data_IF_951079634458
#
_entry.id   IF_951079634458
#
_cell.length_a   1.000
_cell.length_b   1.000
_cell.length_c   1.000
_cell.angle_alpha   90.00
_cell.angle_beta   90.00
_cell.angle_gamma   90.00
#
_symmetry.space_group_name_H-M   'P 1'
#
loop_
_entity.id
_entity.type
_entity.pdbx_description
1 polymer ?
#
# COMPACT_ATOMS: atom_id res chain seq x y z
N UNK A 1 17.64 15.05 -27.83
CA UNK A 1 17.81 13.22 -27.07
C UNK A 1 17.67 12.31 -28.48
N UNK A 2 17.91 12.73 -29.76
CA UNK A 2 17.98 11.67 -30.99
C UNK A 2 19.20 11.62 -31.88
N UNK A 3 20.20 12.50 -31.54
CA UNK A 3 21.86 11.90 -32.06
C UNK A 3 22.57 11.23 -31.75
N UNK A 4 22.17 10.81 -30.42
CA UNK A 4 23.43 9.91 -29.38
C UNK A 4 22.88 8.48 -29.64
N UNK A 5 22.16 8.06 -30.32
CA UNK A 5 21.35 6.29 -31.06
C UNK A 5 22.27 6.22 -31.79
N UNK A 6 22.66 7.14 -33.07
CA UNK A 6 23.01 6.83 -34.22
C UNK A 6 24.48 6.01 -34.27
N UNK A 7 25.34 6.80 -33.40
CA UNK A 7 26.66 7.06 -33.53
C UNK A 7 27.36 5.46 -32.75
N UNK A 8 26.48 4.44 -32.00
CA UNK A 8 26.90 3.18 -31.32
C UNK A 8 26.83 1.89 -32.62
N UNK A 9 26.08 2.09 -33.80
CA UNK A 9 25.68 1.11 -34.38
C UNK A 9 26.65 1.03 -35.64
N UNK A 10 27.77 1.93 -35.80
CA UNK A 10 28.96 1.55 -36.55
C UNK A 10 30.22 1.29 -36.17
N UNK A 11 30.69 0.63 -34.85
CA UNK A 11 31.70 0.09 -34.43
C UNK A 11 32.25 -1.57 -34.05
N UNK A 12 31.06 -2.27 -34.40
CA UNK A 12 31.16 -3.88 -34.17
C UNK A 12 30.28 -4.29 -35.52
N UNK A 13 31.01 -5.11 -36.19
CA UNK A 13 30.49 -5.33 -37.24
C UNK A 13 30.56 -7.04 -36.72
N UNK A 14 29.34 -7.52 -36.09
CA UNK A 14 29.20 -8.84 -35.76
C UNK A 14 27.50 -8.85 -36.05
N UNK A 15 27.67 -10.00 -37.11
CA UNK A 15 26.82 -10.83 -38.15
C UNK A 15 25.39 -10.33 -36.91
N UNK A 16 24.09 -9.65 -38.05
CA UNK A 16 23.02 -9.27 -37.06
C UNK A 16 22.36 -10.59 -37.02
N UNK A 17 22.54 -12.00 -37.41
CA UNK A 17 21.57 -13.09 -37.29
C UNK A 17 22.09 -13.62 -36.24
N UNK A 18 23.18 -13.44 -35.74
CA UNK A 18 23.51 -14.53 -33.75
C UNK A 18 23.06 -13.42 -33.10
N UNK A 19 22.78 -12.12 -33.14
CA UNK A 19 22.13 -11.45 -31.90
C UNK A 19 20.43 -11.27 -32.11
N UNK A 20 19.92 -11.78 -33.12
CA UNK A 20 18.64 -11.96 -33.26
C UNK A 20 18.23 -12.90 -32.94
N UNK A 21 18.99 -14.27 -32.94
CA UNK A 21 18.91 -15.34 -32.17
C UNK A 21 18.90 -15.45 -30.83
N UNK A 22 20.17 -15.23 -30.75
CA UNK A 22 20.41 -14.58 -28.95
C UNK A 22 19.29 -14.05 -28.24
N UNK A 23 18.29 -13.01 -28.68
CA UNK A 23 17.64 -12.32 -28.15
C UNK A 23 16.27 -13.15 -28.33
N UNK A 24 16.29 -13.72 -29.31
CA UNK A 24 14.87 -14.71 -29.43
C UNK A 24 15.12 -15.97 -28.61
N UNK A 25 15.92 -16.54 -28.30
CA UNK A 25 16.40 -17.51 -27.43
C UNK A 25 16.04 -16.82 -25.77
N UNK A 26 16.79 -15.70 -25.83
CA UNK A 26 16.49 -15.39 -24.27
C UNK A 26 14.98 -14.70 -24.33
N UNK A 27 14.04 -14.03 -25.16
CA UNK A 27 12.95 -13.90 -25.10
C UNK A 27 11.76 -15.34 -24.97
N UNK A 28 12.30 -16.31 -25.41
CA UNK A 28 11.89 -18.01 -25.41
C UNK A 28 12.34 -18.71 -23.83
N UNK A 29 13.10 -18.14 -23.61
CA UNK A 29 12.86 -18.87 -21.79
C UNK A 29 12.61 -18.09 -21.00
N UNK A 30 12.40 -16.44 -20.92
CA UNK A 30 11.86 -15.96 -20.06
C UNK A 30 10.53 -16.06 -20.00
N UNK A 31 9.54 -16.33 -21.57
CA UNK A 31 8.36 -16.52 -22.08
C UNK A 31 8.37 -17.99 -21.04
N UNK A 32 9.07 -18.99 -21.38
CA UNK A 32 8.73 -20.13 -20.69
C UNK A 32 9.25 -19.97 -19.59
N UNK A 33 9.81 -19.35 -18.56
CA UNK A 33 9.96 -19.25 -17.23
C UNK A 33 8.46 -18.76 -16.64
N UNK A 34 8.65 -17.69 -17.29
CA UNK A 34 7.19 -17.04 -16.47
C UNK A 34 5.82 -17.71 -16.73
N UNK A 35 5.87 -18.44 -18.10
CA UNK A 35 4.37 -19.34 -18.12
C UNK A 35 4.70 -20.33 -16.90
N UNK A 36 5.46 -20.77 -16.40
CA UNK A 36 5.74 -22.28 -15.50
C UNK A 36 5.55 -21.65 -14.18
N UNK A 37 5.82 -20.57 -13.71
CA UNK A 37 5.52 -19.97 -12.57
C UNK A 37 3.90 -19.13 -12.23
N UNK A 38 3.14 -19.14 -13.64
CA UNK A 38 2.28 -18.56 -13.82
C UNK A 38 1.14 -20.09 -13.77
N UNK A 39 1.38 -21.12 -14.06
CA UNK A 39 0.97 -22.75 -13.77
C UNK A 39 1.21 -22.93 -12.56
N UNK A 40 2.55 -22.68 -11.51
CA UNK A 40 2.24 -22.74 -10.21
C UNK A 40 1.26 -22.18 -9.60
N UNK A 41 0.97 -20.68 -9.73
CA UNK A 41 0.06 -20.20 -8.94
C UNK A 41 -1.52 -20.60 -9.26
N UNK A 42 -2.08 -20.84 -10.45
CA UNK A 42 -3.18 -21.78 -10.88
C UNK A 42 -3.18 -22.93 -10.00
N UNK A 43 -1.72 -23.81 -10.04
CA UNK A 43 -2.00 -25.18 -9.46
C UNK A 43 -2.07 -24.79 -7.78
N UNK A 44 -1.31 -23.79 -7.48
CA UNK A 44 -1.94 -23.35 -5.94
C UNK A 44 -3.23 -23.09 -5.49
N UNK A 45 -4.05 -22.50 -6.89
CA UNK A 45 -5.31 -22.10 -6.53
C UNK A 45 -6.49 -23.44 -6.71
N UNK A 46 -5.91 -24.16 -7.71
CA UNK A 46 -6.32 -25.60 -7.41
C UNK A 46 -6.44 -26.22 -6.34
N UNK A 47 -5.61 -26.61 -5.75
CA UNK A 47 -5.35 -26.86 -4.08
C UNK A 47 -6.29 -26.50 -3.10
N UNK A 48 -6.25 -25.10 -3.35
CA UNK A 48 -6.80 -24.32 -2.30
C UNK A 48 -8.54 -24.36 -2.03
N UNK A 49 -8.46 -24.14 -3.95
CA UNK A 49 -10.29 -25.07 -3.64
C UNK A 49 -10.68 -26.59 -3.52
N UNK A 50 -9.32 -27.62 -3.69
CA UNK A 50 -9.63 -28.65 -3.32
C UNK A 50 -9.59 -28.48 -1.81
N UNK A 51 -9.10 -27.97 -0.92
CA UNK A 51 -9.28 -27.77 0.60
C UNK A 51 -10.02 -26.67 0.95
N UNK A 52 -11.40 -25.93 -0.28
CA UNK A 52 -12.73 -25.21 -0.71
C UNK A 52 -12.79 -24.90 0.86
N UNK A 53 -13.87 -25.93 1.34
CA UNK A 53 -14.22 -26.30 2.98
C UNK A 53 -13.63 -25.38 3.89
N UNK A 54 -12.26 -26.00 4.14
CA UNK A 54 -11.42 -25.72 5.39
C UNK A 54 -11.03 -24.29 4.84
N UNK A 55 -10.64 -23.67 3.42
CA UNK A 55 -10.46 -21.98 3.45
C UNK A 55 -11.91 -21.24 3.46
N UNK A 56 -12.89 -21.58 3.27
CA UNK A 56 -13.87 -21.03 3.47
C UNK A 56 -14.66 -20.75 4.91
N UNK A 57 -14.00 -22.08 5.86
CA UNK A 57 -14.08 -21.46 6.64
C UNK A 57 -12.95 -20.54 7.61
N UNK A 58 -11.89 -20.03 7.27
CA UNK A 58 -10.95 -19.28 7.53
C UNK A 58 -11.84 -18.35 7.37
N UNK A 59 -12.70 -17.75 6.29
CA UNK A 59 -13.07 -16.86 5.85
C UNK A 59 -14.78 -16.38 6.19
N UNK A 60 -15.00 -17.61 6.98
CA UNK A 60 -16.45 -17.33 7.68
C UNK A 60 -16.39 -16.47 8.95
N UNK A 61 -17.20 -15.46 8.69
CA UNK A 61 -17.50 -14.40 10.05
C UNK A 61 -17.84 -15.10 11.44
N UNK A 62 -18.01 -15.40 12.47
CA UNK A 62 -18.32 -16.28 13.46
C UNK A 62 -19.86 -14.94 13.71
N UNK A 63 -20.33 -15.75 14.61
CA UNK A 63 -22.07 -14.87 15.05
C UNK A 63 -21.66 -13.94 15.38
N UNK A 64 -20.77 -13.85 16.27
CA UNK A 64 -20.40 -12.44 17.18
C UNK A 64 -19.88 -10.95 16.16
N UNK A 65 -18.81 -11.92 15.07
CA UNK A 65 -18.15 -11.26 14.16
C UNK A 65 -19.50 -10.40 12.86
N UNK A 66 -20.13 -11.60 12.77
CA UNK A 66 -21.51 -11.20 11.69
C UNK A 66 -22.20 -10.54 12.39
N UNK A 67 -22.65 -10.28 13.56
CA UNK A 67 -23.53 -8.90 14.57
C UNK A 67 -22.88 -7.91 14.65
N UNK A 68 -21.01 -7.89 14.78
CA UNK A 68 -20.41 -6.58 14.62
C UNK A 68 -20.58 -5.74 13.26
N UNK A 69 -20.71 -6.74 12.45
CA UNK A 69 -20.31 -6.43 11.04
C UNK A 69 -21.78 -5.58 10.58
N UNK A 70 -22.98 -6.44 11.08
CA UNK A 70 -23.79 -5.41 10.90
C UNK A 70 -24.31 -4.61 11.43
N UNK A 71 -23.99 -3.67 12.78
CA UNK A 71 -23.74 -2.95 13.46
C UNK A 71 -23.17 -2.12 12.54
N UNK A 72 -22.10 -2.38 12.45
CA UNK A 72 -20.90 -1.23 11.65
C UNK A 72 -21.50 -0.83 10.54
N UNK A 73 -22.28 -2.05 9.67
CA UNK A 73 -22.61 -1.63 7.91
C UNK A 73 -23.86 -0.91 8.12
N UNK A 74 -24.57 -1.03 9.37
CA UNK A 74 -25.64 -0.09 9.38
C UNK A 74 -25.11 1.73 9.83
N UNK A 75 -24.13 1.81 10.14
CA UNK A 75 -23.36 2.99 10.83
C UNK A 75 -22.37 3.50 9.71
N UNK A 76 -22.14 2.86 8.60
CA UNK A 76 -20.74 3.11 7.03
C UNK A 76 -22.03 4.40 6.78
N UNK A 77 -21.23 5.08 6.57
CA UNK A 77 -21.74 6.15 5.03
C UNK A 77 -21.60 5.56 4.14
N UNK A 78 -22.56 5.86 3.16
CA UNK A 78 -22.25 4.80 1.67
C UNK A 78 -21.93 5.74 0.59
N UNK A 79 -20.72 5.31 0.49
CA UNK A 79 -19.89 6.32 -0.03
C UNK A 79 -19.86 5.86 -1.79
N UNK A 80 -20.18 7.00 -2.50
CA UNK A 80 -20.10 7.02 -3.80
C UNK A 80 -19.49 6.90 -4.31
N UNK A 81 -18.28 5.97 -5.08
CA UNK A 81 -17.10 6.37 -5.99
C UNK A 81 -17.17 6.98 -7.26
N UNK A 82 -16.27 8.02 -7.48
CA UNK A 82 -16.68 8.81 -8.45
C UNK A 82 -15.90 8.01 -9.44
N UNK A 83 -16.33 8.22 -11.03
CA UNK A 83 -15.81 7.87 -12.58
C UNK A 83 -14.59 9.23 -12.41
N UNK A 84 -13.25 8.73 -12.76
CA UNK A 84 -12.57 9.91 -13.21
C UNK A 84 -11.94 9.45 -14.87
N UNK A 85 -12.26 10.34 -15.56
CA UNK A 85 -11.79 10.42 -16.91
C UNK A 85 -9.91 10.68 -16.87
N UNK A 86 -9.53 9.66 -17.59
CA UNK A 86 -8.24 8.92 -17.67
C UNK A 86 -7.45 8.09 -16.16
N UNK A 87 -8.66 7.72 -15.34
CA UNK A 87 -8.52 7.14 -14.27
C UNK A 87 -8.69 5.22 -15.05
N UNK A 88 -7.56 4.64 -14.71
CA UNK A 88 -7.60 3.27 -15.43
C UNK A 88 -7.92 2.34 -14.51
N UNK A 89 -8.08 2.59 -12.92
CA UNK A 89 -8.83 2.00 -11.68
C UNK A 89 -7.62 1.77 -10.65
N UNK A 90 -8.11 0.40 -9.48
CA UNK A 90 -7.25 0.21 -9.16
C UNK A 90 -6.18 -0.82 -9.75
N UNK A 91 -5.16 -1.25 -9.24
CA UNK A 91 -4.38 -2.82 -9.86
C UNK A 91 -5.77 -3.73 -10.13
N UNK A 92 -5.96 -4.53 -8.99
CA UNK A 92 -7.59 -5.51 -9.05
C UNK A 92 -8.57 -5.28 -10.28
N UNK A 93 -8.38 -4.25 -10.22
CA UNK A 93 -9.23 -3.91 -11.65
C UNK A 93 -8.66 -3.63 -12.84
N UNK A 94 -7.56 -3.11 -12.69
CA UNK A 94 -6.63 -3.14 -14.17
C UNK A 94 -6.12 -4.35 -14.30
N UNK A 95 -5.89 -5.54 -13.75
CA UNK A 95 -5.14 -6.94 -13.98
C UNK A 95 -7.00 -8.06 -14.14
N UNK A 96 -8.09 -7.30 -13.50
CA UNK A 96 -9.12 -8.06 -14.58
C UNK A 96 -9.42 -7.85 -15.72
N UNK A 97 -9.58 -6.43 -16.16
CA UNK A 97 -9.86 -6.26 -17.46
C UNK A 97 -8.66 -6.60 -18.43
N UNK A 98 -7.54 -6.99 -17.99
CA UNK A 98 -6.54 -7.25 -18.96
C UNK A 98 -6.92 -9.04 -18.83
N UNK A 99 -7.43 -9.65 -17.89
CA UNK A 99 -7.77 -11.05 -18.15
C UNK A 99 -6.35 -11.57 -17.16
N UNK A 100 -5.29 -11.00 -17.03
CA UNK A 100 -4.34 -11.65 -15.91
C UNK A 100 -4.73 -11.84 -14.42
N UNK A 101 -5.44 -11.40 -13.57
CA UNK A 101 -6.09 -11.62 -12.38
C UNK A 101 -6.15 -12.71 -11.90
N UNK A 102 -6.64 -13.50 -12.40
CA UNK A 102 -6.74 -14.99 -12.13
C UNK A 102 -6.05 -16.14 -12.10
N UNK A 103 -4.60 -15.58 -12.55
CA UNK A 103 -3.08 -16.42 -12.77
C UNK A 103 -2.57 -15.41 -11.96
N UNK A 104 -2.96 -14.54 -11.00
CA UNK A 104 -2.20 -13.91 -10.24
C UNK A 104 -2.01 -14.10 -8.38
N UNK A 105 -1.06 -14.49 -8.18
CA UNK A 105 -1.54 -14.99 -6.21
C UNK A 105 -1.93 -13.14 -5.88
N UNK A 106 -3.21 -13.42 -5.18
CA UNK A 106 -3.97 -11.88 -4.37
C UNK A 106 -3.96 -10.96 -5.17
N UNK A 107 -4.26 -11.30 -6.79
CA UNK A 107 -4.23 -10.69 -7.52
C UNK A 107 -3.23 -9.44 -8.28
N UNK A 108 -1.89 -9.67 -7.91
CA UNK A 108 -0.77 -8.91 -9.15
C UNK A 108 0.31 -9.49 -8.23
N UNK A 109 0.61 -10.68 -7.62
CA UNK A 109 2.09 -11.40 -7.38
C UNK A 109 2.24 -12.78 -8.42
N UNK A 110 3.24 -12.88 -8.60
CA UNK A 110 3.69 -14.05 -8.68
C UNK A 110 4.67 -15.03 -7.97
N UNK A 111 4.31 -16.18 -7.62
CA UNK A 111 4.87 -16.89 -6.64
C UNK A 111 5.84 -18.13 -7.70
N UNK A 112 7.58 -18.22 -6.98
CA UNK A 112 7.99 -19.46 -6.93
C UNK A 112 7.10 -20.60 -6.44
N UNK A 113 7.51 -21.80 -7.06
CA UNK A 113 7.39 -22.96 -6.51
C UNK A 113 7.66 -23.54 -5.44
N UNK A 114 8.15 -23.08 -4.75
CA UNK A 114 8.76 -23.15 -3.21
C UNK A 114 8.08 -21.84 -2.39
N UNK A 115 7.64 -21.15 -2.51
CA UNK A 115 6.78 -20.14 -2.12
C UNK A 115 5.40 -20.83 -1.95
N UNK A 116 5.26 -21.22 -3.43
CA UNK A 116 3.60 -21.88 -3.24
C UNK A 116 3.41 -23.32 -2.48
N UNK A 117 4.51 -23.75 -2.52
CA UNK A 117 4.51 -24.89 -1.73
C UNK A 117 4.79 -24.85 0.39
N UNK A 118 5.57 -23.74 0.59
CA UNK A 118 5.45 -23.07 2.04
C UNK A 118 4.16 -22.41 2.25
N UNK A 119 3.55 -21.84 1.27
CA UNK A 119 1.93 -21.70 1.69
C UNK A 119 0.94 -22.54 1.94
N UNK A 120 1.11 -23.75 1.03
CA UNK A 120 0.09 -24.96 1.04
C UNK A 120 0.04 -25.50 2.53
N UNK A 121 2.09 -25.74 2.95
CA UNK A 121 2.06 -26.43 4.35
C UNK A 121 1.41 -25.80 5.15
N UNK A 122 1.89 -24.19 5.36
CA UNK A 122 1.53 -23.43 6.21
C UNK A 122 -0.24 -23.85 6.17
N UNK A 123 -1.12 -23.91 5.19
CA UNK A 123 -2.37 -23.99 5.16
C UNK A 123 -2.92 -24.91 5.72
N UNK A 124 -2.53 -26.24 5.46
CA UNK A 124 -2.17 -27.29 5.75
C UNK A 124 -2.35 -27.51 7.72
N UNK A 125 -1.12 -27.11 7.96
CA UNK A 125 -0.74 -26.89 9.34
C UNK A 125 -1.59 -26.24 9.90
N UNK A 126 -2.37 -24.97 9.58
CA UNK A 126 -3.33 -24.05 10.48
C UNK A 126 -4.90 -25.05 10.47
N UNK A 127 -4.99 -25.83 9.49
CA UNK A 127 -5.95 -26.63 9.53
C UNK A 127 -6.14 -28.39 10.04
N UNK A 128 -5.13 -28.60 10.05
CA UNK A 128 -5.02 -29.69 11.16
C UNK A 128 -4.33 -29.17 12.48
N UNK A 129 -4.41 -28.50 13.24
CA UNK A 129 -4.61 -28.26 14.85
C UNK A 129 -3.26 -28.51 15.23
N UNK A 130 -2.26 -28.69 14.55
CA UNK A 130 -0.80 -28.82 14.40
C UNK A 130 -0.27 -27.26 15.35
N UNK A 131 -0.38 -26.56 16.13
CA UNK A 131 0.25 -25.50 16.86
C UNK A 131 1.38 -25.94 16.94
N UNK A 132 2.54 -25.46 16.13
CA UNK A 132 4.22 -25.27 16.53
C UNK A 132 4.45 -23.66 16.76
N UNK A 133 5.32 -23.58 17.70
CA UNK A 133 5.45 -22.31 18.02
C UNK A 133 6.56 -21.56 17.39
N UNK A 134 6.28 -20.17 16.10
CA UNK A 134 7.18 -20.12 15.30
C UNK A 134 7.30 -18.67 15.13
N UNK A 135 7.67 -17.83 15.15
CA UNK A 135 7.70 -16.67 15.36
C UNK A 135 6.77 -15.78 14.05
N UNK A 136 5.90 -14.74 14.41
CA UNK A 136 5.09 -13.60 13.64
C UNK A 136 5.58 -13.04 12.43
N UNK A 137 5.67 -12.82 11.20
CA UNK A 137 6.19 -12.12 10.14
C UNK A 137 5.07 -11.31 8.62
N UNK A 138 5.09 -10.67 8.32
CA UNK A 138 5.03 -9.77 7.33
C UNK A 138 5.32 -9.43 5.86
N UNK A 139 6.53 -9.42 6.00
CA UNK A 139 7.92 -9.49 5.01
C UNK A 139 7.70 -11.29 4.76
N UNK A 140 8.25 -11.64 3.30
CA UNK A 140 8.79 -12.70 3.75
C UNK A 140 9.88 -13.04 3.78
N UNK A 141 9.91 -14.08 5.07
CA UNK A 141 11.36 -14.66 5.82
C UNK A 141 11.04 -15.84 6.24
N UNK A 142 11.82 -16.96 5.07
CA UNK A 142 11.67 -18.30 5.50
C UNK A 142 13.46 -18.21 5.97
N UNK A 143 13.97 -19.80 6.44
CA UNK A 143 14.68 -19.98 6.35
C UNK A 143 16.00 -19.82 5.03
N UNK A 144 15.08 -19.08 4.10
CA UNK A 144 16.42 -18.89 3.22
C UNK A 144 16.25 -17.42 2.90
N UNK A 145 16.29 -17.11 3.92
CA UNK A 145 15.46 -15.49 3.76
C UNK A 145 16.74 -14.24 3.62
N UNK A 146 17.62 -14.73 4.14
CA UNK A 146 18.83 -13.57 3.34
C UNK A 146 19.53 -13.85 2.16
N UNK A 147 18.81 -15.08 1.03
CA UNK A 147 18.85 -15.12 -0.36
C UNK A 147 18.27 -14.60 -1.05
N UNK A 148 16.99 -14.11 -0.34
CA UNK A 148 15.61 -13.34 -0.96
C UNK A 148 15.92 -11.82 -0.90
N UNK A 149 16.88 -11.21 -0.28
CA UNK A 149 17.18 -10.29 0.06
C UNK A 149 17.67 -9.51 -1.21
N UNK A 150 17.75 -8.48 -1.75
CA UNK A 150 18.63 -7.30 -2.78
C UNK A 150 19.41 -6.86 -1.96
N UNK A 151 20.27 -7.36 -1.25
CA UNK A 151 21.22 -6.81 -0.12
C UNK A 151 22.55 -6.10 -0.82
N UNK A 152 22.54 -6.40 -2.39
CA UNK A 152 23.55 -5.06 -2.76
C UNK A 152 22.76 -4.41 -3.86
N UNK A 153 21.67 -4.37 -3.03
CA UNK A 153 20.79 -3.18 -4.32
C UNK A 153 20.12 -3.73 -5.35
N UNK A 154 18.90 -2.93 -5.67
CA UNK A 154 18.34 -3.30 -6.86
C UNK A 154 19.02 -3.33 -7.90
N UNK A 155 19.29 -4.26 -8.79
CA UNK A 155 19.63 -3.56 -10.26
C UNK A 155 18.23 -4.01 -11.10
N UNK A 156 17.59 -2.37 -11.91
CA UNK A 156 17.03 -2.52 -12.96
C UNK A 156 17.03 -2.09 -14.37
N UNK A 157 16.33 -2.59 -15.02
CA UNK A 157 16.76 -2.23 -16.42
C UNK A 157 15.25 -2.09 -17.37
N UNK A 158 15.07 -0.93 -18.35
CA UNK A 158 14.03 -1.29 -19.18
C UNK A 158 14.91 -2.11 -20.28
N UNK A 159 14.80 -3.36 -20.89
CA UNK A 159 14.93 -4.10 -21.83
C UNK A 159 16.24 -4.28 -22.09
N UNK A 160 17.40 -4.77 -21.56
CA UNK A 160 18.40 -4.88 -22.09
C UNK A 160 19.37 -4.26 -20.41
N UNK A 161 20.48 -5.69 -19.73
CA UNK A 161 21.01 -5.48 -18.61
C UNK A 161 22.46 -6.42 -18.74
N UNK A 162 23.20 -6.33 -17.82
CA UNK A 162 24.39 -7.07 -17.77
C UNK A 162 24.27 -7.64 -16.44
N UNK A 163 23.78 -7.80 -15.15
CA UNK A 163 23.60 -8.53 -14.49
C UNK A 163 23.15 -9.81 -13.99
N UNK A 164 23.45 -10.70 -13.06
CA UNK A 164 23.03 -11.81 -13.18
C UNK A 164 21.44 -11.75 -12.58
N UNK A 165 21.35 -11.18 -10.87
CA UNK A 165 20.17 -11.11 -10.21
C UNK A 165 19.39 -9.24 -11.11
N UNK A 166 18.69 -9.18 -11.73
CA UNK A 166 17.98 -8.24 -12.08
C UNK A 166 16.70 -8.23 -11.86
N UNK A 167 16.01 -7.10 -12.14
CA UNK A 167 14.83 -7.10 -12.22
C UNK A 167 14.63 -5.90 -13.63
N UNK A 168 13.43 -6.82 -14.68
CA UNK A 168 13.39 -6.38 -15.78
C UNK A 168 11.90 -6.15 -15.87
N UNK A 169 11.86 -4.76 -16.09
CA UNK A 169 10.80 -3.70 -16.28
C UNK A 169 9.52 -3.59 -17.69
N UNK A 170 8.79 -4.27 -17.55
CA UNK A 170 8.01 -4.47 -18.76
C UNK A 170 6.73 -4.31 -18.97
N UNK A 171 6.26 -3.91 -19.88
CA UNK A 171 4.82 -3.41 -20.11
C UNK A 171 3.79 -4.53 -21.26
N UNK A 172 3.93 -5.72 -20.13
CA UNK A 172 3.27 -6.97 -20.43
C UNK A 172 1.60 -6.36 -19.94
N UNK A 173 0.48 -7.31 -19.97
CA UNK A 173 -0.55 -7.38 -19.49
C UNK A 173 -0.79 -7.23 -18.25
N UNK A 174 -1.50 -6.22 -17.34
CA UNK A 174 -1.41 -5.88 -15.87
C UNK A 174 -0.65 -5.40 -15.11
N UNK A 175 -0.82 -5.17 -13.99
CA UNK A 175 0.54 -4.65 -12.88
C UNK A 175 0.82 -5.83 -11.72
N UNK A 176 1.80 -6.34 -12.17
CA UNK A 176 2.24 -7.80 -11.42
C UNK A 176 3.88 -7.54 -11.07
N UNK A 177 4.38 -7.94 -9.80
CA UNK A 177 5.54 -8.73 -9.16
C UNK A 177 5.88 -10.00 -9.50
N UNK A 178 6.96 -10.23 -8.82
CA UNK A 178 7.43 -11.50 -8.31
C UNK A 178 7.65 -11.01 -6.98
N UNK A 179 7.54 -11.95 -5.92
CA UNK A 179 7.66 -11.33 -4.37
C UNK A 179 9.32 -11.85 -4.14
N UNK A 180 10.23 -10.65 -3.89
CA UNK A 180 11.31 -10.71 -2.99
C UNK A 180 12.17 -10.98 -4.52
N UNK A 181 13.54 -11.68 -4.06
CA UNK A 181 14.71 -11.94 -5.14
C UNK A 181 14.48 -13.55 -5.36
N UNK A 182 14.31 -13.80 -6.49
CA UNK A 182 14.29 -15.30 -7.14
C UNK A 182 15.09 -15.73 -7.81
N UNK A 183 16.34 -15.05 -8.13
CA UNK A 183 17.40 -15.06 -8.80
C UNK A 183 17.32 -14.85 -9.97
N UNK A 184 18.75 -14.54 -10.96
CA UNK A 184 18.47 -14.24 -12.14
C UNK A 184 17.83 -13.28 -12.94
N UNK A 185 17.06 -12.98 -13.78
CA UNK A 185 16.35 -12.02 -14.28
C UNK A 185 14.76 -12.72 -14.04
N UNK A 186 14.17 -11.53 -13.04
CA UNK A 186 12.68 -12.03 -12.96
C UNK A 186 11.58 -10.36 -13.64
N UNK A 187 10.56 -10.47 -14.00
CA UNK A 187 9.95 -9.25 -14.26
C UNK A 187 9.10 -8.86 -13.63
N UNK A 188 8.78 -7.19 -14.33
CA UNK A 188 7.77 -6.84 -13.11
C UNK A 188 7.07 -5.96 -14.13
N UNK A 189 6.12 -5.86 -14.18
CA UNK A 189 5.25 -5.26 -15.10
C UNK A 189 4.25 -4.17 -14.75
N UNK A 190 4.42 -2.88 -15.50
CA UNK A 190 3.57 -2.07 -15.56
C UNK A 190 3.00 -1.85 -17.41
N UNK A 191 1.92 -2.65 -17.31
CA UNK A 191 1.34 -2.15 -18.28
C UNK A 191 0.38 -1.31 -18.62
N UNK A 192 -0.52 -1.25 -19.57
CA UNK A 192 -1.40 -0.10 -19.92
C UNK A 192 -2.21 -0.10 -18.19
N UNK A 193 -2.47 1.24 -17.70
CA UNK A 193 -3.10 1.76 -16.88
C UNK A 193 -2.04 1.48 -15.27
N UNK A 194 -0.86 0.49 -15.41
CA UNK A 194 -0.24 0.72 -14.45
C UNK A 194 1.33 1.65 -14.34
N UNK A 195 1.21 2.39 -15.03
CA UNK A 195 2.69 3.35 -15.22
C UNK A 195 2.24 4.30 -14.23
N UNK A 196 1.67 4.84 -13.32
CA UNK A 196 1.56 5.80 -12.37
C UNK A 196 2.44 5.09 -11.26
N UNK A 197 3.13 6.28 -10.68
CA UNK A 197 4.31 6.27 -9.41
C UNK A 197 3.80 5.03 -8.43
N UNK A 198 2.82 5.45 -7.66
CA UNK A 198 2.12 4.70 -6.81
C UNK A 198 1.95 2.57 -7.27
N UNK A 199 1.36 2.77 -8.02
CA UNK A 199 1.56 1.15 -8.90
C UNK A 199 2.61 1.04 -8.96
N UNK A 200 3.55 1.47 -9.56
CA UNK A 200 5.11 0.59 -10.14
C UNK A 200 5.17 1.04 -8.41
N UNK A 201 4.92 2.14 -7.26
CA UNK A 201 5.87 1.59 -5.79
C UNK A 201 5.29 0.16 -4.95
N UNK A 202 3.92 0.04 -5.42
CA UNK A 202 3.14 -1.24 -5.20
C UNK A 202 3.80 -2.60 -5.34
N UNK A 203 4.32 -2.38 -6.80
CA UNK A 203 5.00 -3.55 -7.87
C UNK A 203 6.49 -3.51 -7.00
N UNK A 204 7.26 -2.53 -7.08
CA UNK A 204 8.66 -3.01 -6.46
C UNK A 204 8.50 -3.12 -4.80
N UNK A 205 7.41 -2.62 -3.80
CA UNK A 205 6.99 -3.21 -2.41
C UNK A 205 6.86 -5.03 -3.08
N UNK A 206 6.00 -5.70 -3.35
CA UNK A 206 6.61 -7.30 -4.53
C UNK A 206 7.89 -7.44 -4.35
N UNK A 207 8.63 -7.34 -5.16
CA UNK A 207 10.06 -7.64 -5.92
C UNK A 207 10.76 -7.42 -4.57
N UNK A 208 10.98 -6.29 -3.25
CA UNK A 208 11.68 -6.58 -2.22
C UNK A 208 11.03 -7.13 -1.12
N UNK A 209 9.58 -8.32 -1.35
CA UNK A 209 9.66 -9.29 -0.43
C UNK A 209 8.43 -8.82 0.37
N UNK A 210 7.50 -8.22 -0.12
CA UNK A 210 6.31 -7.50 0.30
C UNK A 210 5.14 -7.90 0.24
N UNK A 211 4.54 -8.96 0.77
CA UNK A 211 2.75 -8.94 0.52
C UNK A 211 1.87 -7.93 1.22
N UNK A 212 0.89 -7.95 0.59
CA UNK A 212 -0.56 -6.99 0.44
C UNK A 212 -0.64 -6.90 2.44
N UNK A 213 -0.42 -6.10 2.88
CA UNK A 213 -1.43 -5.80 4.06
C UNK A 213 -2.56 -6.25 4.47
N UNK A 214 -3.78 -6.42 3.58
CA UNK A 214 -4.34 -6.95 4.01
C UNK A 214 -4.70 -8.24 3.86
N UNK A 215 -3.93 -8.75 3.71
CA UNK A 215 -3.18 -10.41 3.87
C UNK A 215 -2.35 -10.65 5.19
N UNK A 216 -2.25 -9.52 5.79
CA UNK A 216 -1.09 -9.77 6.81
C UNK A 216 -1.99 -11.12 8.10
N UNK A 217 -1.22 -11.89 9.03
CA UNK A 217 -2.11 -13.09 9.37
C UNK A 217 -2.92 -12.10 10.49
N UNK A 218 -2.75 -11.48 11.12
CA UNK A 218 -3.64 -10.85 12.11
C UNK A 218 -4.70 -9.55 11.58
N UNK A 219 -5.35 -9.74 10.33
CA UNK A 219 -5.47 -8.54 9.56
C UNK A 219 -7.29 -8.82 10.24
N UNK A 220 -7.60 -10.03 10.93
CA UNK A 220 -9.05 -10.02 11.07
C UNK A 220 -9.13 -9.04 12.71
N UNK A 221 -8.03 -8.68 12.98
CA UNK A 221 -8.12 -7.76 14.34
C UNK A 221 -8.26 -6.03 13.74
N UNK A 222 -8.16 -6.22 12.39
CA UNK A 222 -7.90 -4.80 11.67
C UNK A 222 -9.15 -4.49 11.08
N UNK A 223 -9.63 -5.53 9.61
CA UNK A 223 -10.45 -5.61 8.96
C UNK A 223 -10.97 -7.14 9.24
N UNK A 224 -12.25 -6.47 8.71
CA UNK A 224 -13.71 -7.69 7.76
C UNK A 224 -13.72 -7.56 6.29
N UNK A 225 -13.52 -9.23 5.87
CA UNK A 225 -12.98 -9.14 4.80
C UNK A 225 -14.43 -9.83 4.48
N UNK A 226 -15.86 -9.12 3.71
CA UNK A 226 -17.07 -9.52 3.51
C UNK A 226 -16.96 -10.69 1.65
N UNK A 227 -16.78 -11.70 2.49
CA UNK A 227 -16.69 -13.38 1.40
C UNK A 227 -17.89 -12.25 0.41
N UNK A 228 -19.44 -12.45 0.77
CA UNK A 228 -20.80 -12.28 -0.03
C UNK A 228 -20.55 -11.32 -0.91
N UNK A 229 -20.03 -10.11 -0.87
CA UNK A 229 -19.23 -8.92 -1.97
C UNK A 229 -18.19 -9.39 -2.77
N UNK A 230 -18.05 -10.35 -2.90
CA UNK A 230 -16.44 -10.18 -3.18
C UNK A 230 -17.13 -11.58 -4.69
N UNK A 231 -16.60 -11.16 -6.20
CA UNK A 231 -16.76 -12.00 -7.01
C UNK A 231 -15.87 -12.94 -6.90
N UNK A 232 -16.86 -14.57 -7.27
CA UNK A 232 -16.75 -15.86 -7.42
C UNK A 232 -15.44 -15.97 -7.22
N UNK A 233 -14.85 -15.81 -8.30
CA UNK A 233 -13.08 -16.36 -9.02
C UNK A 233 -12.37 -15.43 -7.89
N UNK A 234 -12.31 -14.35 -7.05
CA UNK A 234 -11.91 -13.72 -6.81
C UNK A 234 -11.72 -14.01 -5.14
N UNK A 235 -12.23 -15.03 -4.33
CA UNK A 235 -12.18 -14.98 -3.04
C UNK A 235 -11.12 -15.62 -2.14
N UNK A 236 -10.29 -16.68 -3.12
CA UNK A 236 -9.20 -16.66 -2.92
C UNK A 236 -7.90 -16.32 -2.58
N UNK A 237 -8.53 -14.71 -3.30
CA UNK A 237 -7.19 -13.68 -3.08
C UNK A 237 -7.41 -12.57 -2.00
N UNK A 238 -8.39 -13.36 -1.24
CA UNK A 238 -8.27 -12.92 0.05
C UNK A 238 -7.65 -13.55 1.18
N UNK A 239 -7.24 -14.61 0.68
CA UNK A 239 -6.60 -15.40 1.91
C UNK A 239 -5.33 -15.16 2.74
N UNK A 240 -5.18 -15.30 4.07
CA UNK A 240 -4.41 -14.57 5.15
C UNK A 240 -3.37 -15.41 4.78
N UNK A 241 -1.99 -14.88 4.87
CA UNK A 241 -0.62 -14.98 4.81
C UNK A 241 -0.58 -15.99 6.27
N UNK A 242 -0.08 -16.88 6.79
CA UNK A 242 0.23 -17.50 8.45
C UNK A 242 1.39 -16.65 8.99
N UNK A 243 1.66 -16.73 10.28
CA UNK A 243 2.89 -16.05 11.12
C UNK A 243 3.89 -16.76 10.82
N UNK A 244 3.89 -18.00 9.76
CA UNK A 244 5.42 -18.45 9.26
C UNK A 244 5.77 -17.48 8.38
N UNK A 245 4.80 -17.22 7.23
CA UNK A 245 5.18 -16.55 6.03
C UNK A 245 5.34 -14.87 6.11
N UNK A 246 4.35 -14.58 7.20
CA UNK A 246 4.42 -13.05 7.24
C UNK A 246 4.66 -12.24 8.38
N UNK A 247 5.66 -11.24 8.78
CA UNK A 247 6.37 -11.05 9.18
C UNK A 247 6.36 -9.40 9.88
N UNK A 248 5.66 -8.65 10.74
CA UNK A 248 5.39 -7.77 10.69
C UNK A 248 6.01 -6.24 11.39
N UNK A 249 7.40 -7.09 11.69
CA UNK A 249 8.20 -6.36 12.71
C UNK A 249 7.84 -5.50 14.06
N UNK A 250 6.78 -5.62 14.25
CA UNK A 250 5.73 -4.98 15.46
C UNK A 250 5.75 -4.31 15.27
N UNK A 251 4.92 -4.17 14.16
CA UNK A 251 4.08 -2.27 13.66
C UNK A 251 2.67 -2.53 13.51
N UNK A 252 1.93 -1.93 14.03
CA UNK A 252 0.68 -1.94 13.83
C UNK A 252 0.30 -2.03 12.73
N UNK A 253 -1.22 -2.34 11.97
CA UNK A 253 -2.07 -1.96 11.04
C UNK A 253 -2.14 -1.08 10.82
N UNK A 254 -1.25 -0.31 9.44
CA UNK A 254 -1.52 0.86 8.69
C UNK A 254 -2.36 0.50 7.23
N UNK A 255 -3.62 0.88 7.77
CA UNK A 255 -4.27 1.19 6.87
C UNK A 255 -4.32 2.00 5.32
N UNK A 256 -3.57 2.93 5.83
CA UNK A 256 -2.57 3.76 4.19
C UNK A 256 -1.71 3.03 3.80
N UNK A 257 -1.35 2.20 3.84
CA UNK A 257 0.11 1.09 3.42
C UNK A 257 -0.39 1.10 1.80
N UNK A 258 0.54 1.75 1.31
CA UNK A 258 0.79 1.38 -0.36
C UNK A 258 0.65 -0.42 -0.91
N UNK A 259 0.69 -0.41 -0.03
CA UNK A 259 0.34 -2.42 0.40
C UNK A 259 -0.91 -2.92 0.27
N UNK A 260 -1.45 -1.98 0.32
CA UNK A 260 -2.96 -2.43 1.08
C UNK A 260 -4.14 -1.84 -0.46
N UNK A 261 -5.15 -3.02 -0.64
CA UNK A 261 -6.17 -2.60 -1.83
C UNK A 261 -7.34 -1.93 -1.41
N UNK A 262 -7.60 -1.30 -2.06
CA UNK A 262 -8.99 -0.59 -1.39
C UNK A 262 -10.19 -1.41 -0.75
N UNK A 263 -10.80 -0.44 -0.68
CA UNK A 263 -12.00 -0.90 0.29
C UNK A 263 -13.57 -2.02 -0.43
N UNK A 264 -13.57 -1.67 -1.67
CA UNK A 264 -14.21 -1.89 -3.16
C UNK A 264 -13.32 -3.02 -4.19
N UNK A 265 -11.97 -2.92 -3.47
CA UNK A 265 -11.37 -4.35 -4.49
C UNK A 265 -12.24 -5.74 -4.64
N UNK A 266 -12.44 -6.04 -5.95
CA UNK A 266 -12.83 -7.41 -6.73
C UNK A 266 -14.28 -7.23 -6.03
N UNK A 267 -14.90 -6.33 -5.61
CA UNK A 267 -16.58 -6.02 -5.33
C UNK A 267 -17.65 -6.61 -7.05
N UNK A 268 -18.32 -7.60 -6.40
CA UNK A 268 -18.85 -8.08 -7.40
C UNK A 268 -20.08 -6.49 -8.27
N UNK A 269 -20.58 -5.62 -7.39
CA UNK A 269 -20.75 -4.45 -7.24
C UNK A 269 -19.76 -3.27 -7.14
N UNK A 270 -19.65 -2.29 -7.98
CA UNK A 270 -18.74 -1.29 -7.84
C UNK A 270 -19.34 -0.19 -6.19
N UNK A 271 -20.06 -0.13 -5.53
CA UNK A 271 -20.61 -0.26 -4.84
C UNK A 271 -20.42 -0.46 -3.23
N UNK A 272 -19.93 -2.37 -3.30
CA UNK A 272 -19.82 -2.96 -2.32
C UNK A 272 -18.64 -3.47 -1.89
N UNK A 273 -19.03 -2.62 -0.71
CA UNK A 273 -17.52 -3.07 0.19
C UNK A 273 -17.38 -4.49 0.63
N UNK A 274 -15.94 -4.67 0.12
CA UNK A 274 -15.61 -5.95 0.24
C UNK A 274 -14.55 -5.82 1.85
N UNK A 275 -13.75 -5.20 2.02
CA UNK A 275 -13.24 -5.08 3.00
C UNK A 275 -13.57 -4.08 3.95
N UNK A 276 -13.89 -4.46 4.98
CA UNK A 276 -14.54 -3.30 6.30
C UNK A 276 -13.36 -3.03 7.22
N UNK A 277 -13.03 -1.53 7.30
CA UNK A 277 -12.32 -1.41 8.53
C UNK A 277 -12.64 -1.53 9.89
N UNK A 278 -12.11 -1.95 10.91
CA UNK A 278 -12.79 -2.34 12.42
C UNK A 278 -12.83 -0.41 12.70
N UNK A 279 -11.96 0.38 12.86
CA UNK A 279 -12.56 1.77 12.77
C UNK A 279 -12.59 2.50 11.46
N UNK A 280 -14.40 2.65 10.92
CA UNK A 280 -15.01 3.01 9.90
C UNK A 280 -14.44 4.13 9.27
N UNK A 281 -13.70 5.28 9.98
CA UNK A 281 -13.40 6.54 9.43
C UNK A 281 -12.10 5.96 8.54
N UNK A 282 -11.66 4.82 8.62
CA UNK A 282 -10.48 4.30 7.82
C UNK A 282 -10.70 4.14 6.53
N UNK A 283 -12.38 4.02 6.08
CA UNK A 283 -12.65 3.06 5.08
C UNK A 283 -12.28 3.73 3.42
N UNK A 284 -11.96 4.88 3.67
CA UNK A 284 -10.90 5.71 2.36
C UNK A 284 -9.86 6.07 2.05
N UNK A 285 -9.21 4.96 3.26
CA UNK A 285 -7.70 5.44 3.93
C UNK A 285 -7.42 3.95 2.87
N UNK A 286 -8.25 2.97 2.91
CA UNK A 286 -7.72 1.76 2.16
C UNK A 286 -7.67 1.99 0.36
N UNK A 287 -6.71 1.73 -0.09
CA UNK A 287 -5.91 1.65 -1.11
C UNK A 287 -5.23 2.41 -1.64
N UNK A 288 -4.48 3.13 -0.71
CA UNK A 288 -3.80 3.96 -1.18
C UNK A 288 -2.64 3.92 -2.11
N UNK A 289 -2.08 4.92 -3.20
CA UNK A 289 -1.04 4.91 -3.73
C UNK A 289 -0.23 6.08 -3.34
N UNK A 290 -0.16 6.30 -1.82
CA UNK A 290 1.05 7.26 -1.35
C UNK A 290 1.56 6.28 -0.18
N UNK A 291 3.08 6.31 -0.58
CA UNK A 291 3.83 5.53 0.18
C UNK A 291 4.00 5.82 1.77
N UNK A 292 3.62 5.27 2.70
CA UNK A 292 3.32 5.34 3.90
C UNK A 292 4.65 5.15 4.66
N UNK A 293 4.43 6.06 5.91
CA UNK A 293 5.91 6.28 7.04
C UNK A 293 5.94 4.62 7.57
N UNK A 294 4.99 4.14 7.44
CA UNK A 294 5.27 2.35 8.18
C UNK A 294 5.98 1.59 7.21
N UNK A 295 5.63 1.67 5.80
CA UNK A 295 5.76 0.79 4.30
C UNK A 295 7.69 1.12 4.28
N UNK A 296 7.93 2.33 4.53
CA UNK A 296 9.50 3.35 4.62
C UNK A 296 9.81 2.08 6.15
N UNK A 297 9.58 1.91 7.22
CA UNK A 297 9.83 2.03 8.27
C UNK A 297 10.04 0.51 7.98
N UNK A 298 9.21 -0.48 7.88
CA UNK A 298 9.31 -2.09 7.93
C UNK A 298 10.35 -2.21 6.58
N UNK A 299 10.66 -1.30 5.93
CA UNK A 299 11.68 -1.67 4.33
C UNK A 299 13.05 -1.62 5.04
N UNK A 300 13.00 -0.66 5.92
CA UNK A 300 14.27 -0.44 6.91
C UNK A 300 14.69 -1.36 7.60
N UNK A 301 13.62 -1.85 8.49
CA UNK A 301 13.79 -3.34 9.12
C UNK A 301 13.98 -4.36 8.44
N UNK A 302 13.43 -4.60 7.35
CA UNK A 302 13.43 -5.69 6.50
C UNK A 302 14.65 -5.84 5.60
N UNK A 303 15.44 -4.79 5.39
CA UNK A 303 17.00 -4.52 5.14
C UNK A 303 18.15 -4.52 6.19
N UNK A 304 17.60 -4.08 7.21
CA UNK A 304 18.75 -4.18 8.10
C UNK A 304 19.10 -3.04 8.05
N UNK A 305 18.83 -1.68 7.41
CA UNK A 305 19.15 -0.69 7.06
C UNK A 305 19.50 0.39 8.10
N UNK A 306 18.34 0.34 8.99
CA UNK A 306 18.60 1.22 10.54
C UNK A 306 19.50 0.47 11.31
N UNK A 307 20.48 -0.42 11.21
CA UNK A 307 21.58 -1.10 12.00
C UNK A 307 22.56 -0.04 11.33
N UNK A 308 22.91 0.66 10.41
CA UNK A 308 24.31 1.39 9.91
C UNK A 308 23.48 2.98 10.90
N UNK A 309 23.39 3.28 11.63
CA UNK A 309 23.28 4.40 12.38
C UNK A 309 23.10 4.01 13.95
N UNK A 310 24.42 4.16 14.44
CA UNK A 310 24.23 3.54 15.58
C UNK A 310 23.85 4.84 16.76
N UNK A 311 23.02 4.55 18.10
CA UNK A 311 22.28 5.28 18.85
C UNK A 311 22.91 6.14 19.57
N UNK A 312 24.18 5.83 19.43
CA UNK A 312 25.10 6.96 20.47
C UNK A 312 25.72 8.37 19.49
N UNK A 313 25.71 8.17 18.32
CA UNK A 313 25.79 9.02 17.02
C UNK A 313 24.93 9.21 16.45
N UNK A 314 23.45 8.78 16.21
CA UNK A 314 22.52 9.47 15.34
C UNK A 314 21.55 10.22 16.35
N UNK A 315 20.58 11.00 15.50
CA UNK A 315 19.47 12.05 15.22
C UNK A 315 18.62 11.64 16.76
N UNK A 316 18.51 11.99 17.61
CA UNK A 316 16.87 11.70 18.52
C UNK A 316 15.46 11.98 18.06
N UNK A 317 15.16 11.49 17.34
CA UNK A 317 14.05 11.59 16.39
C UNK A 317 12.99 11.28 17.35
N UNK A 318 12.09 12.23 16.75
CA UNK A 318 10.38 12.66 17.60
C UNK A 318 9.52 12.14 16.90
N UNK A 319 8.22 11.91 17.52
CA UNK A 319 7.19 11.57 17.26
C UNK A 319 6.94 10.39 16.45
N UNK A 320 7.98 9.36 17.10
CA UNK A 320 8.15 7.97 15.96
C UNK A 320 9.06 8.03 15.11
N UNK A 321 9.55 9.18 14.33
CA UNK A 321 10.91 9.19 13.17
C UNK A 321 12.08 8.13 13.54
N UNK A 322 12.55 8.31 12.34
CA UNK A 322 13.69 6.99 12.85
C UNK A 322 15.47 7.72 12.00
N UNK A 323 16.21 7.78 12.39
CA UNK A 323 17.73 8.06 12.12
C UNK A 323 17.60 7.76 10.29
N UNK A 324 18.16 8.34 9.40
CA UNK A 324 17.93 8.50 8.32
C UNK A 324 18.99 7.07 7.66
N UNK A 325 19.22 6.12 7.17
CA UNK A 325 20.11 5.22 7.10
C UNK A 325 21.89 5.69 6.37
N UNK A 326 20.70 6.75 5.22
CA UNK A 326 21.89 7.58 5.01
C UNK A 326 22.97 8.80 5.37
N UNK A 327 21.88 8.95 6.36
CA UNK A 327 22.40 10.47 6.93
C UNK A 327 22.15 10.10 8.48
N UNK A 328 22.76 9.64 9.27
CA UNK A 328 22.16 8.94 10.61
C UNK A 328 22.09 10.32 11.82
N UNK A 329 23.00 11.86 11.18
CA UNK A 329 22.03 13.32 11.97
C UNK A 329 20.83 13.70 11.66
N UNK A 330 19.97 13.20 10.71
CA UNK A 330 18.43 13.49 10.22
C UNK A 330 17.59 12.83 10.48
N UNK A 331 16.22 12.75 10.85
CA UNK A 331 15.17 11.69 11.03
C UNK A 331 14.28 11.34 9.49
N UNK A 332 14.00 10.41 8.84
CA UNK A 332 12.79 10.11 8.08
C UNK A 332 11.26 10.01 9.42
N UNK A 333 10.56 11.14 9.07
CA UNK A 333 9.48 11.28 9.71
C UNK A 333 8.27 10.86 9.11
N UNK A 334 6.97 10.66 10.15
CA UNK A 334 5.89 10.53 9.79
C UNK A 334 5.22 11.47 8.94
N UNK A 335 4.08 11.59 8.01
CA UNK A 335 3.54 12.12 7.59
C UNK A 335 2.74 13.09 8.09
N UNK A 336 3.24 14.54 8.11
CA UNK A 336 2.55 15.47 8.75
C UNK A 336 3.79 16.27 9.48
N UNK A 337 4.59 15.64 9.70
CA UNK A 337 6.01 16.03 10.34
C UNK A 337 7.27 15.69 9.74
N UNK A 338 8.03 17.51 10.03
CA UNK A 338 9.09 17.53 9.55
C UNK A 338 10.45 18.45 10.53
N UNK A 339 11.19 18.66 9.82
CA UNK A 339 12.32 18.75 10.61
C UNK A 339 13.69 17.96 10.65
N UNK A 340 14.74 18.62 11.45
CA UNK A 340 15.79 17.20 11.34
C UNK A 340 15.18 16.36 11.89
N UNK A 341 14.47 16.14 12.92
CA UNK A 341 14.12 15.82 13.73
C UNK A 341 12.39 14.93 14.46
N UNK A 342 11.95 15.27 13.38
CA UNK A 342 10.27 15.23 13.64
C UNK A 342 9.87 16.34 14.34
N UNK A 343 10.42 17.35 14.49
CA UNK A 343 9.30 18.17 15.83
C UNK A 343 9.11 19.66 15.17
N UNK A 344 8.82 19.69 13.96
CA UNK A 344 8.76 20.93 13.21
C UNK A 344 7.66 20.42 12.29
N UNK A 345 6.56 21.12 11.95
CA UNK A 345 5.61 21.40 11.10
C UNK A 345 6.08 20.78 9.61
N UNK A 346 6.51 20.25 8.40
CA UNK A 346 7.00 19.97 7.19
C UNK A 346 7.30 21.72 6.73
N UNK A 347 8.10 22.25 5.84
CA UNK A 347 8.55 23.15 5.42
C UNK A 347 7.98 23.33 3.78
N UNK A 348 7.61 24.71 3.88
CA UNK A 348 6.33 24.96 2.52
C UNK A 348 4.82 25.06 2.98
N UNK A 349 4.13 24.66 1.79
CA UNK A 349 2.78 25.15 1.86
C UNK A 349 1.85 24.85 3.25
N UNK A 350 0.87 25.24 3.84
CA UNK A 350 0.55 25.27 5.35
C UNK A 350 0.83 26.22 6.34
N UNK A 351 0.47 26.24 7.57
CA UNK A 351 0.40 26.88 8.64
C UNK A 351 0.27 26.12 10.00
N UNK A 352 0.63 27.25 10.89
CA UNK A 352 0.37 26.49 12.45
C UNK A 352 -0.73 27.34 13.09
N UNK A 353 -1.77 26.53 13.13
CA UNK A 353 -3.03 26.92 13.44
C UNK A 353 -3.29 26.87 15.40
N UNK A 354 -3.87 27.93 15.62
CA UNK A 354 -4.17 27.50 17.47
C UNK A 354 -5.64 27.66 17.04
N UNK A 355 -6.00 26.42 17.76
CA UNK A 355 -7.20 25.97 18.58
C UNK A 355 -7.96 27.12 19.43
N UNK A 356 -9.13 27.57 19.18
CA UNK A 356 -9.94 28.10 20.88
C UNK A 356 -11.58 27.45 21.18
N UNK A 357 -12.28 28.15 21.84
CA UNK A 357 -13.22 27.57 22.01
C UNK A 357 -14.07 27.40 21.28
N UNK A 358 -13.91 28.43 20.61
CA UNK A 358 -15.12 28.87 19.03
C UNK A 358 -14.77 28.19 17.98
N UNK A 359 -15.37 27.25 16.91
CA UNK A 359 -15.02 26.78 15.83
C UNK A 359 -14.51 27.87 15.02
N UNK A 360 -13.47 27.39 14.39
CA UNK A 360 -12.12 28.59 13.08
C UNK A 360 -12.15 27.78 11.87
N UNK A 361 -12.10 28.06 10.39
CA UNK A 361 -12.12 28.02 9.65
C UNK A 361 -10.30 27.56 9.24
N UNK A 362 -10.61 26.10 8.69
CA UNK A 362 -9.35 25.66 7.41
C UNK A 362 -9.91 25.43 6.02
N UNK A 363 -9.69 26.32 5.50
CA UNK A 363 -9.76 26.33 4.02
C UNK A 363 -8.21 26.23 2.76
N UNK A 364 -8.73 25.20 1.77
CA UNK A 364 -7.30 25.36 1.00
C UNK A 364 -7.63 24.72 0.09
N UNK A 365 -7.18 25.21 -0.97
CA UNK A 365 -7.60 24.69 -2.73
C UNK A 365 -6.05 24.61 -3.35
N UNK A 366 -5.99 22.88 -3.75
CA UNK A 366 -5.09 22.73 -4.07
C UNK A 366 -5.12 22.20 -5.91
N UNK A 367 -4.25 22.12 -6.39
CA UNK A 367 -4.34 21.42 -7.94
C UNK A 367 -4.61 22.51 -9.08
N UNK A 368 -3.75 21.70 -10.41
CA UNK A 368 -4.73 22.71 -11.45
C UNK A 368 -4.55 21.72 -12.63
N UNK A 369 -4.44 22.05 -13.89
CA UNK A 369 -5.21 21.25 -14.87
C UNK A 369 -6.17 20.64 -15.38
N UNK A 370 -6.23 19.48 -15.71
CA UNK A 370 -7.39 18.56 -16.04
C UNK A 370 -7.26 16.84 -15.89
N UNK A 371 -5.48 16.98 -16.09
CA UNK A 371 -4.94 15.15 -16.41
C UNK A 371 -4.47 15.20 -14.99
N UNK A 372 -4.54 13.62 -14.59
CA UNK A 372 -3.63 13.18 -13.74
C UNK A 372 -2.04 13.08 -13.59
N UNK A 373 -1.68 14.20 -12.53
CA UNK A 373 -0.03 14.36 -12.31
C UNK A 373 0.60 12.67 -12.02
N UNK A 374 1.54 13.08 -11.99
CA UNK A 374 2.62 11.77 -11.18
C UNK A 374 2.45 12.38 -9.56
N UNK A 375 3.10 14.02 -9.85
CA UNK A 375 3.52 14.38 -8.46
C UNK A 375 1.80 15.08 -7.10
N UNK A 376 2.36 14.67 -5.92
CA UNK A 376 1.36 15.50 -5.61
C UNK A 376 1.60 16.64 -5.09
N UNK A 377 0.50 17.96 -4.91
CA UNK A 377 0.84 19.09 -4.17
C UNK A 377 0.59 18.42 -2.90
N UNK A 378 1.31 19.18 -1.46
CA UNK A 378 0.95 18.55 -0.87
C UNK A 378 1.12 20.28 0.27
N UNK A 379 0.40 20.41 1.07
CA UNK A 379 0.53 21.34 2.36
C UNK A 379 -0.32 21.06 3.60
N UNK A 380 1.18 21.16 4.58
CA UNK A 380 0.95 21.18 5.86
C UNK A 380 0.26 21.83 7.32
N UNK A 381 -0.58 21.44 7.67
CA UNK A 381 -1.41 22.37 8.92
C UNK A 381 -0.78 21.34 10.05
N UNK A 382 -0.46 22.06 11.02
CA UNK A 382 -0.33 21.93 12.42
C UNK A 382 -1.45 22.90 13.59
N UNK A 383 -2.68 22.02 13.78
CA UNK A 383 -3.45 22.82 14.39
C UNK A 383 -3.54 22.14 15.79
N UNK A 384 -2.86 23.43 16.94
CA UNK A 384 -2.47 23.14 17.84
C UNK A 384 -3.51 24.11 19.25
N UNK A 385 -3.45 23.28 20.65
CA UNK A 385 -4.08 23.80 21.51
C UNK A 385 -3.33 23.74 22.75
N UNK A 386 -3.69 24.29 24.07
CA UNK A 386 -2.98 24.21 25.45
C UNK A 386 -2.71 22.48 25.58
N UNK A 387 -1.66 22.68 26.35
CA UNK A 387 -1.52 21.32 26.91
C UNK A 387 -2.65 20.57 27.70
N UNK A 388 -2.75 19.32 27.75
CA UNK A 388 -3.96 18.62 28.08
C UNK A 388 -5.28 18.61 27.29
N UNK A 389 -5.69 19.32 26.50
CA UNK A 389 -6.42 19.82 25.94
C UNK A 389 -6.76 18.50 24.63
N UNK A 390 -7.91 18.34 23.96
CA UNK A 390 -7.96 17.96 22.91
C UNK A 390 -8.58 18.43 21.86
N UNK A 391 -8.30 18.52 20.82
CA UNK A 391 -8.85 18.90 19.31
C UNK A 391 -10.09 18.69 18.43
N UNK A 392 -10.78 19.28 18.68
CA UNK A 392 -12.35 18.22 17.50
C UNK A 392 -11.95 19.14 16.05
N UNK A 393 -11.90 18.50 15.20
CA UNK A 393 -12.19 18.71 13.75
C UNK A 393 -12.97 18.27 12.74
N UNK A 394 -13.96 18.77 12.59
CA UNK A 394 -14.80 18.80 11.29
C UNK A 394 -14.54 19.00 10.02
N UNK A 395 -15.17 18.21 9.30
CA UNK A 395 -15.17 17.90 7.82
C UNK A 395 -16.73 19.06 7.35
N UNK A 396 -16.21 20.03 6.75
CA UNK A 396 -17.28 21.22 5.97
C UNK A 396 -17.81 20.65 4.74
N UNK A 397 -16.75 20.53 3.82
CA UNK A 397 -16.41 20.71 2.41
C UNK A 397 -15.61 19.89 2.08
N UNK A 398 -15.32 17.96 1.92
CA UNK A 398 -14.49 17.39 1.03
C UNK A 398 -13.93 18.04 -0.07
N UNK A 399 -12.65 17.44 -0.49
CA UNK A 399 -12.71 17.72 -2.24
C UNK A 399 -14.07 17.17 -2.84
N UNK A 400 -14.55 17.51 -4.28
CA UNK A 400 -15.22 16.99 -4.75
C UNK A 400 -14.66 16.02 -6.10
N UNK A 401 -15.25 15.67 -6.34
CA UNK A 401 -15.94 14.79 -7.89
C UNK A 401 -14.29 13.67 -7.58
N UNK A 402 -13.63 13.24 -6.52
CA UNK A 402 -12.38 12.38 -6.57
C UNK A 402 -12.77 11.50 -5.02
N UNK A 403 -13.34 11.34 -5.14
CA UNK A 403 -14.28 9.71 -4.19
C UNK A 403 -13.40 8.56 -4.86
N UNK A 404 -12.58 7.97 -5.04
CA UNK A 404 -12.05 6.99 -4.77
C UNK A 404 -11.48 6.37 -3.63
N UNK A 405 -11.46 5.29 -3.90
CA UNK A 405 -10.30 4.05 -2.35
C UNK A 405 -8.98 4.72 -2.38
N UNK A 406 -8.78 4.66 -0.86
CA UNK A 406 -7.59 5.19 -0.91
C UNK A 406 -7.29 6.68 -1.20
N UNK A 407 -8.77 7.87 -1.34
CA UNK A 407 -8.09 9.06 -1.93
C UNK A 407 -6.55 9.45 -2.66
N UNK A 408 -6.24 8.33 -3.50
CA UNK A 408 -5.35 8.85 -4.17
C UNK A 408 -5.26 9.69 -5.29
N UNK A 409 -5.87 10.78 -5.59
CA UNK A 409 -5.84 11.66 -6.36
C UNK A 409 -5.89 13.04 -5.48
N UNK A 410 -7.00 13.12 -4.65
CA UNK A 410 -6.72 14.32 -3.91
C UNK A 410 -7.49 14.34 -2.48
N UNK A 411 -7.48 14.92 -1.68
CA UNK A 411 -7.82 14.13 -0.01
C UNK A 411 -7.12 15.66 0.87
N UNK A 412 -7.95 14.97 2.11
CA UNK A 412 -7.26 15.39 3.25
C UNK A 412 -6.58 14.23 4.41
N UNK A 413 -5.58 14.16 4.59
CA UNK A 413 -5.31 13.37 5.64
C UNK A 413 -5.56 14.16 7.33
N UNK A 414 -6.15 13.28 8.12
CA UNK A 414 -6.04 14.14 9.48
C UNK A 414 -6.11 13.15 10.42
N UNK A 415 -4.77 13.64 11.32
CA UNK A 415 -4.15 12.52 12.41
C UNK A 415 -4.40 12.76 13.58
N UNK A 416 -5.15 12.62 13.78
CA UNK A 416 -6.41 12.51 15.52
C UNK A 416 -5.72 11.27 16.17
N UNK A 417 -4.92 10.79 15.94
CA UNK A 417 -4.67 8.73 16.79
C UNK A 417 -3.79 9.15 17.49
N UNK A 418 -3.44 8.15 18.38
CA UNK A 418 -2.41 8.15 19.27
C UNK A 418 -0.99 7.85 18.75
N UNK A 419 -0.91 7.10 18.19
CA UNK A 419 0.06 6.35 17.42
C UNK A 419 0.20 7.50 16.13
N UNK A 420 0.88 8.69 15.84
CA UNK A 420 0.90 9.44 14.60
C UNK A 420 2.09 8.91 13.84
N UNK A 421 2.54 7.48 13.94
CA UNK A 421 3.67 6.81 13.10
C UNK A 421 2.73 6.33 11.72
N UNK A 422 1.29 5.75 12.27
CA UNK A 422 1.04 5.50 10.80
C UNK A 422 0.10 6.38 10.49
N UNK A 423 -0.51 6.32 9.61
CA UNK A 423 -1.62 7.23 8.56
C UNK A 423 -2.65 7.50 8.67
N UNK A 424 -3.27 8.73 8.87
CA UNK A 424 -4.01 9.41 9.63
C UNK A 424 -5.50 9.01 8.82
N UNK A 425 -6.64 9.60 9.37
CA UNK A 425 -7.89 9.21 8.26
C UNK A 425 -8.09 10.09 6.93
N UNK A 426 -8.16 9.58 6.01
CA UNK A 426 -8.10 10.42 4.44
C UNK A 426 -9.65 10.30 4.39
N UNK A 427 -9.73 11.45 4.12
CA UNK A 427 -11.20 11.90 3.13
C UNK A 427 -11.41 12.16 2.02
N UNK A 428 -12.37 11.99 0.80
CA UNK A 428 -11.81 12.66 -0.38
C UNK A 428 -13.92 12.63 -0.96
N UNK A 429 -14.85 12.07 -0.37
CA UNK A 429 -15.70 11.39 -0.72
C UNK A 429 -16.63 12.62 0.38
N UNK A 430 -17.95 13.45 -0.80
CA UNK A 430 -18.70 14.20 -0.37
C UNK A 430 -19.68 13.88 0.74
N UNK A 431 -19.73 12.83 0.77
CA UNK A 431 -20.74 11.97 2.01
C UNK A 431 -19.86 12.31 3.99
N UNK A 432 -18.74 12.89 3.01
CA UNK A 432 -17.74 13.24 4.65
C UNK A 432 -18.25 14.10 5.17
N UNK A 433 -19.02 15.07 4.81
CA UNK A 433 -19.22 16.11 4.97
C UNK A 433 -19.93 16.13 6.35
N UNK A 434 -19.68 16.75 7.38
CA UNK A 434 -20.43 16.64 8.78
C UNK A 434 -19.45 15.95 9.52
N UNK A 435 -18.42 14.91 9.09
CA UNK A 435 -17.82 14.18 10.22
C UNK A 435 -17.01 14.81 11.02
N UNK A 436 -17.02 14.81 12.67
CA UNK A 436 -16.19 15.68 13.37
C UNK A 436 -15.25 14.22 14.31
N UNK A 437 -14.03 14.68 13.84
CA UNK A 437 -13.01 13.87 15.00
C UNK A 437 -12.43 14.63 15.76
N UNK A 438 -11.96 13.73 16.90
CA UNK A 438 -11.15 14.43 18.09
C UNK A 438 -9.92 13.58 18.43
N UNK A 439 -8.80 14.76 18.55
CA UNK A 439 -7.46 14.10 19.12
C UNK A 439 -7.53 13.56 20.03
N UNK A 440 -5.99 12.66 20.05
CA UNK A 440 -5.82 12.21 21.41
C UNK A 440 -5.15 12.94 22.34
N UNK A 441 -4.29 14.03 21.24
CA UNK A 441 -3.43 15.10 21.66
C UNK A 441 -3.80 16.67 21.65
N UNK A 442 -2.81 17.61 22.00
CA UNK A 442 -3.19 18.65 21.55
C UNK A 442 -2.42 19.20 20.36
N UNK A 443 -2.19 18.60 19.64
CA UNK A 443 -1.78 18.83 18.21
C UNK A 443 -2.08 17.46 17.43
N UNK A 444 -3.17 18.26 16.15
CA UNK A 444 -3.22 17.53 15.11
C UNK A 444 -2.56 17.78 13.78
N UNK A 445 -1.67 16.82 13.14
CA UNK A 445 -1.29 17.55 11.54
C UNK A 445 -2.47 17.21 10.90
N UNK A 446 -3.04 18.02 9.87
CA UNK A 446 -3.70 17.87 8.60
C UNK A 446 -2.76 18.06 7.55
N UNK A 447 -3.12 17.20 6.79
CA UNK A 447 -2.22 17.26 5.11
C UNK A 447 -3.37 17.31 4.12
N UNK A 448 -3.46 18.15 3.45
CA UNK A 448 -3.79 18.38 2.56
C UNK A 448 -3.66 18.25 0.86
N UNK A 449 -3.56 17.13 -0.11
CA UNK A 449 -2.67 17.00 -1.30
C UNK A 449 -3.91 16.55 -2.67
N UNK A 450 -3.28 16.61 -3.34
CA UNK A 450 -3.89 17.04 -4.91
C UNK A 450 -2.91 16.73 -5.67
N UNK A 451 -3.28 15.94 -6.78
CA UNK A 451 -3.00 15.42 -8.24
C UNK A 451 -3.38 15.55 -9.18
N UNK A 452 -4.74 16.24 -9.10
CA UNK A 452 -5.73 16.45 -10.44
C UNK A 452 -6.55 17.42 -10.15
N UNK A 453 -6.93 18.07 -11.03
CA UNK A 453 -7.75 20.03 -11.66
C UNK A 453 -7.29 20.20 -10.36
N UNK A 454 -8.35 21.33 -9.80
CA UNK A 454 -8.31 22.15 -8.83
C UNK A 454 -9.44 21.62 -7.58
N UNK A 455 -9.12 21.19 -6.63
CA UNK A 455 -10.03 20.51 -4.89
C UNK A 455 -9.59 22.02 -3.98
N UNK A 456 -10.59 21.99 -3.07
CA UNK A 456 -11.11 22.78 -2.24
C UNK A 456 -11.49 21.83 -1.18
N UNK A 457 -10.43 21.92 -0.06
CA UNK A 457 -10.73 21.54 1.45
C UNK A 457 -11.59 22.24 2.09
N UNK A 458 -12.41 22.11 2.72
CA UNK A 458 -13.01 23.27 4.21
C UNK A 458 -13.27 22.43 5.26
N UNK A 459 -12.51 22.98 6.11
CA UNK A 459 -12.52 22.01 7.64
C UNK A 459 -12.95 22.91 9.12
N UNK A 460 -13.67 22.59 9.79
CA UNK A 460 -13.23 23.26 10.85
C UNK A 460 -12.80 23.35 12.52
N UNK A 461 -12.12 23.79 12.73
CA UNK A 461 -11.55 23.65 14.27
C UNK A 461 -11.76 24.01 15.26
N UNK A 462 -11.72 23.55 16.45
CA UNK A 462 -12.04 24.18 17.71
C UNK A 462 -11.57 23.23 19.31
N UNK A 463 -11.28 23.66 20.09
CA UNK A 463 -10.60 23.10 21.57
C UNK A 463 -11.94 21.98 21.89
N UNK A 464 -11.56 20.72 21.79
CA UNK A 464 -12.70 19.86 22.17
C UNK A 464 -13.30 20.09 23.76
N UNK A 465 -14.46 19.69 24.18
CA UNK A 465 -15.03 19.69 25.40
C UNK A 465 -14.40 18.64 26.00
N UNK A 466 -13.87 19.20 27.09
CA UNK A 466 -13.12 18.03 28.38
C UNK A 466 -14.18 17.11 28.89
N UNK A 467 -14.36 15.89 28.29
CA UNK A 467 -15.07 14.64 28.71
C UNK A 467 -14.06 14.13 29.72
N UNK A 468 -14.33 14.79 30.79
CA UNK A 468 -14.39 14.16 32.32
C UNK A 468 -14.80 12.48 32.15
N UNK A 469 -13.22 11.52 31.82
CA UNK A 469 -13.75 10.23 32.19
C UNK A 469 -14.01 9.46 33.29
#
# INVERSE_FOLDING_TARGET
MRIFFLCLLLVVGVDGGIFKDLIDKIKGSIKTKLQKDLNVTLNLYKKLKEYGSKVKNMLKLTPKMLKSLKEKLKKVRLIVRDKIAGDDGSIDEINEKSGVGEYLYQGDMILSEKQAEEILENIEEETSGGARNRTKRQAFKDSSYSRKLWSQGVTYFFDYGTTNDRLRVVAQDGCWSYVGKNGGEQSLSLGRGCEHVGVAVHELGHALGFFHTMSRYDRDAYITVIERNIKSGWRDQFTKESPQTNYNYGFGYDYGSVMHYGSHSAAMSRNLITMMPNDKNYLETLGSHILSFIDIFMMNEHYGCRKKCKPEFSAKCKNGGFPHPRNCSRCICPSGYGGALCNERPHGCGAELQATSNWQKLQDTLGFGREIREDFEFCNYWIKSPDHSQIEVKIVNPPKGVAVDGCYLAGVEIKTNRDQTHTGYRFCAKEDAGLTLTSHSNLVPVVTYNRIATTTVELEYRIGECRIL
#
